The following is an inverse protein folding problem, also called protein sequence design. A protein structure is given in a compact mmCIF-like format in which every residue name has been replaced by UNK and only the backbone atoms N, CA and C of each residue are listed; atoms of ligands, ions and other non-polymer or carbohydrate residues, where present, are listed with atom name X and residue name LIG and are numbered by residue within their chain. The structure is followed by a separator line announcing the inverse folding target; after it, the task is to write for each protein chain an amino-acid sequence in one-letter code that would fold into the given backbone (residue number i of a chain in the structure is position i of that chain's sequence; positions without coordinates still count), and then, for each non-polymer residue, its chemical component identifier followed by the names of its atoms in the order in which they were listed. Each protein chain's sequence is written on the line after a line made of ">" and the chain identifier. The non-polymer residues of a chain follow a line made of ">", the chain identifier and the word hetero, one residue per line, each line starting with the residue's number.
data_IF_047734697187
#
_entry.id   IF_047734697187
#
_cell.length_a   1.000
_cell.length_b   1.000
_cell.length_c   1.000
_cell.angle_alpha   90.00
_cell.angle_beta   90.00
_cell.angle_gamma   90.00
#
_symmetry.space_group_name_H-M   'P 1'
#
loop_
_entity.id
_entity.type
_entity.pdbx_description
1 polymer ?
#
# COMPACT_ATOMS: atom_id res chain seq x y z
N UNK A 1 12.42 -6.73 3.54
CA UNK A 1 13.52 -7.68 3.05
C UNK A 1 13.54 -8.13 4.29
N UNK A 2 13.48 -9.50 4.64
CA UNK A 2 14.06 -10.15 5.44
C UNK A 2 14.22 -11.74 4.87
N UNK A 3 15.93 -11.06 4.26
CA UNK A 3 17.02 -12.20 3.48
C UNK A 3 17.47 -12.44 4.72
N UNK A 4 17.84 -13.40 5.42
CA UNK A 4 18.43 -14.21 6.42
C UNK A 4 19.53 -14.21 5.44
N UNK A 5 20.85 -13.52 5.28
CA UNK A 5 21.71 -13.42 4.71
C UNK A 5 22.87 -13.97 5.94
N UNK A 6 23.27 -15.18 5.57
CA UNK A 6 24.84 -15.35 6.55
C UNK A 6 25.20 -13.98 6.80
N UNK A 7 25.21 -13.61 7.79
CA UNK A 7 26.35 -12.38 8.16
C UNK A 7 26.05 -12.57 9.48
N UNK A 8 26.54 -12.40 10.51
CA UNK A 8 26.46 -12.89 12.19
C UNK A 8 25.64 -13.56 12.07
N UNK A 9 25.97 -15.20 12.14
CA UNK A 9 25.05 -16.11 12.46
C UNK A 9 24.72 -16.31 14.20
N UNK A 10 23.31 -16.05 13.89
CA UNK A 10 22.56 -16.99 15.05
C UNK A 10 22.58 -18.37 14.85
N UNK A 11 23.04 -19.43 15.32
CA UNK A 11 23.44 -20.63 14.72
C UNK A 11 21.85 -21.39 15.29
N UNK A 12 20.89 -21.11 14.25
CA UNK A 12 19.55 -21.90 14.76
C UNK A 12 20.11 -23.49 14.51
N UNK A 13 19.53 -24.57 15.64
CA UNK A 13 19.82 -25.74 15.46
C UNK A 13 19.23 -26.26 13.95
N UNK A 14 20.02 -26.93 13.59
CA UNK A 14 19.43 -27.63 12.30
C UNK A 14 18.28 -28.64 12.45
N UNK A 15 17.79 -29.02 14.06
CA UNK A 15 16.33 -29.36 14.21
C UNK A 15 15.44 -28.22 14.03
N UNK A 16 15.70 -27.37 14.81
CA UNK A 16 14.98 -26.09 15.18
C UNK A 16 14.71 -25.33 13.02
N UNK A 17 15.94 -25.19 12.49
CA UNK A 17 15.58 -25.14 11.14
C UNK A 17 14.74 -25.72 10.38
N UNK A 18 14.79 -26.81 10.25
CA UNK A 18 13.76 -27.77 9.76
C UNK A 18 12.35 -27.98 10.34
N UNK A 19 11.86 -27.54 11.43
CA UNK A 19 10.72 -27.74 12.30
C UNK A 19 10.09 -26.17 11.65
N UNK A 20 11.18 -25.24 11.73
CA UNK A 20 10.28 -24.04 10.55
C UNK A 20 9.79 -24.15 9.11
N UNK A 21 10.83 -24.74 8.31
CA UNK A 21 10.89 -24.94 7.09
C UNK A 21 9.57 -25.77 6.84
N UNK A 22 9.87 -26.99 7.46
CA UNK A 22 8.29 -28.30 7.04
C UNK A 22 7.24 -27.97 7.77
N UNK A 23 6.80 -27.01 8.87
CA UNK A 23 6.01 -27.08 9.78
C UNK A 23 5.46 -25.34 10.13
N UNK A 24 6.16 -24.33 9.78
CA UNK A 24 5.35 -23.22 9.96
C UNK A 24 6.08 -21.92 8.62
N UNK A 25 6.77 -22.00 8.10
CA UNK A 25 6.89 -21.01 6.69
C UNK A 25 7.12 -21.57 5.65
N UNK A 26 7.41 -22.51 5.15
CA UNK A 26 8.16 -23.50 3.99
C UNK A 26 9.54 -23.53 3.79
N UNK A 27 9.91 -24.58 2.69
CA UNK A 27 11.37 -24.41 2.52
C UNK A 27 11.76 -22.60 1.60
N UNK A 28 12.68 -22.29 1.46
CA UNK A 28 13.30 -21.01 0.74
C UNK A 28 12.68 -21.09 -0.74
N UNK A 29 13.11 -22.63 -1.39
CA UNK A 29 11.90 -22.49 -2.32
C UNK A 29 10.78 -22.55 -2.98
N UNK A 30 9.64 -22.89 -1.60
CA UNK A 30 8.66 -22.81 -1.80
C UNK A 30 8.40 -20.83 -1.48
N UNK A 31 8.81 -20.62 -0.72
CA UNK A 31 8.78 -19.14 -0.31
C UNK A 31 8.72 -18.20 -1.22
N UNK A 32 9.73 -18.87 -2.26
CA UNK A 32 10.41 -18.02 -3.16
C UNK A 32 9.33 -18.41 -4.27
N UNK A 33 8.99 -19.29 -4.60
CA UNK A 33 7.88 -19.68 -5.72
C UNK A 33 6.65 -19.18 -5.49
N UNK A 34 5.95 -19.54 -4.23
CA UNK A 34 4.78 -18.43 -3.79
C UNK A 34 4.69 -16.69 -4.02
N UNK A 35 5.93 -16.29 -3.86
CA UNK A 35 5.76 -15.17 -4.17
C UNK A 35 6.16 -14.61 -5.35
N UNK A 36 6.91 -15.08 -6.48
CA UNK A 36 6.55 -15.03 -7.61
C UNK A 36 5.25 -15.03 -8.48
N UNK A 37 4.33 -16.29 -8.08
CA UNK A 37 2.91 -16.49 -8.16
C UNK A 37 1.99 -15.56 -7.54
N UNK A 38 2.65 -14.48 -6.46
CA UNK A 38 1.89 -13.49 -5.97
C UNK A 38 2.60 -12.27 -6.92
N UNK A 39 3.76 -12.43 -7.73
CA UNK A 39 4.08 -11.10 -8.48
C UNK A 39 3.11 -11.29 -9.72
N UNK A 40 3.09 -12.43 -10.05
CA UNK A 40 2.65 -12.64 -11.60
C UNK A 40 1.28 -12.56 -11.44
N UNK A 41 0.83 -12.58 -10.47
CA UNK A 41 -1.34 -12.63 -10.07
C UNK A 41 -1.35 -11.28 -10.10
N UNK A 42 -0.96 -10.64 -9.26
CA UNK A 42 -0.62 -8.93 -8.77
C UNK A 42 -0.50 -7.92 -10.55
N UNK A 43 0.63 -8.54 -11.34
CA UNK A 43 0.35 -7.70 -12.34
C UNK A 43 -1.11 -8.15 -13.06
N UNK A 44 -1.25 -9.70 -13.14
CA UNK A 44 -2.70 -9.34 -14.38
C UNK A 44 -3.55 -9.26 -13.24
N UNK A 45 -3.97 -9.04 -12.22
CA UNK A 45 -5.07 -8.57 -11.16
C UNK A 45 -5.39 -6.73 -12.01
N UNK A 46 -4.75 -6.13 -12.78
CA UNK A 46 -4.61 -4.59 -13.28
C UNK A 46 -5.83 -5.16 -13.91
N UNK A 47 -7.17 -4.39 -13.22
CA UNK A 47 -8.34 -3.51 -13.66
C UNK A 47 -8.23 -2.58 -14.35
N UNK A 48 -9.67 -2.36 -15.42
CA UNK A 48 -9.19 -0.85 -16.09
C UNK A 48 -8.71 0.39 -15.10
N UNK A 49 -9.51 0.42 -13.83
CA UNK A 49 -9.23 1.33 -12.70
C UNK A 49 -8.42 1.54 -11.69
N UNK A 50 -8.03 -0.22 -11.63
CA UNK A 50 -7.20 0.00 -10.18
C UNK A 50 -6.45 -1.42 -10.72
N UNK A 51 -5.06 -1.31 -9.73
CA UNK A 51 -4.14 -2.43 -9.82
C UNK A 51 -4.23 -2.82 -8.57
N UNK A 52 -4.61 -4.05 -8.51
CA UNK A 52 -4.46 -4.77 -7.04
C UNK A 52 -3.17 -5.29 -6.98
N UNK A 53 -2.67 -5.12 -5.75
CA UNK A 53 -1.22 -5.62 -5.14
C UNK A 53 -1.31 -6.28 -4.15
N UNK A 54 -0.53 -7.61 -3.88
CA UNK A 54 -0.46 -8.44 -2.57
C UNK A 54 0.16 -8.41 -1.77
N UNK A 55 0.22 -7.79 -0.81
CA UNK A 55 1.18 -7.53 0.39
C UNK A 55 1.29 -8.24 1.78
N UNK A 56 1.92 -8.16 2.87
CA UNK A 56 2.34 -8.62 4.27
C UNK A 56 2.61 -9.97 3.98
N UNK A 57 2.52 -10.74 4.76
CA UNK A 57 3.13 -12.23 4.99
C UNK A 57 3.14 -12.99 3.51
N UNK A 58 1.69 -12.86 2.99
CA UNK A 58 1.43 -13.53 2.13
C UNK A 58 1.81 -12.93 0.61
N UNK A 59 1.78 -11.88 0.64
CA UNK A 59 2.58 -10.68 -0.81
C UNK A 59 4.15 -11.28 -0.41
N UNK A 60 4.79 -11.81 0.78
CA UNK A 60 6.24 -12.09 0.71
C UNK A 60 6.58 -13.78 0.36
N UNK A 61 5.38 -14.71 0.56
CA UNK A 61 5.58 -15.63 -0.18
C UNK A 61 5.33 -16.40 1.54
N UNK A 62 4.96 -15.87 2.79
CA UNK A 62 5.00 -16.78 3.77
C UNK A 62 3.01 -17.19 4.20
N UNK A 63 2.88 -18.16 4.18
CA UNK A 63 1.58 -18.35 3.99
C UNK A 63 1.59 -19.49 5.61
N UNK A 64 1.34 -18.41 6.55
CA UNK A 64 1.39 -19.04 8.68
C UNK A 64 -0.30 -19.21 8.32
N UNK A 65 -0.31 -20.06 9.09
CA UNK A 65 -1.81 -20.71 9.68
C UNK A 65 -2.12 -19.18 10.78
N UNK A 66 -3.61 -18.61 10.63
CA UNK A 66 -4.02 -17.64 11.38
C UNK A 66 -3.37 -16.12 10.81
N UNK A 67 -2.71 -15.84 10.00
CA UNK A 67 -2.22 -14.32 8.86
C UNK A 67 -3.33 -14.23 8.40
N UNK A 68 -3.52 -12.48 8.28
CA UNK A 68 -4.71 -12.03 7.33
C UNK A 68 -4.18 -11.95 5.87
N UNK A 69 -4.65 -11.83 5.44
CA UNK A 69 -4.47 -10.98 4.05
C UNK A 69 -4.80 -9.95 3.46
N UNK A 70 -3.36 -8.99 3.46
CA UNK A 70 -3.34 -7.38 3.03
C UNK A 70 -2.86 -7.17 1.66
N UNK A 71 -4.31 -6.56 1.16
CA UNK A 71 -4.33 -5.77 -0.37
C UNK A 71 -4.41 -4.77 -0.50
N UNK A 72 -3.24 -4.28 -1.35
CA UNK A 72 -3.14 -2.59 -1.76
C UNK A 72 -4.18 -2.09 -2.87
N UNK A 73 -4.80 -1.71 -2.96
CA UNK A 73 -6.34 -0.87 -4.20
C UNK A 73 -5.44 0.04 -4.39
N UNK A 74 -4.28 0.24 -5.39
CA UNK A 74 -3.66 1.29 -6.27
C UNK A 74 -4.65 1.92 -7.44
N UNK A 75 -5.39 3.11 -6.38
CA UNK A 75 -6.20 3.70 -7.86
C UNK A 75 -5.85 4.32 -9.02
N UNK A 76 -5.94 4.48 -10.06
CA UNK A 76 -5.47 4.75 -11.16
C UNK A 76 -6.36 5.75 -11.62
N UNK A 77 -7.20 6.25 -10.91
CA UNK A 77 -7.96 7.53 -11.68
C UNK A 77 -7.21 8.78 -10.85
N UNK A 78 -6.29 8.66 -9.59
CA UNK A 78 -5.84 8.88 -8.93
C UNK A 78 -3.90 9.55 -9.43
N UNK A 79 -3.31 10.58 -9.28
CA UNK A 79 -2.04 10.78 -9.20
C UNK A 79 -1.20 11.74 -8.58
N UNK A 80 -0.38 11.18 -7.56
CA UNK A 80 0.41 12.31 -6.35
C UNK A 80 1.20 12.83 -7.00
N UNK A 81 1.58 14.13 -6.98
CA UNK A 81 2.75 14.98 -7.96
C UNK A 81 3.58 15.13 -6.59
N UNK A 82 4.78 15.42 -6.65
CA UNK A 82 5.94 15.94 -6.00
C UNK A 82 5.96 17.57 -6.50
N UNK A 83 5.78 18.30 -7.84
CA UNK A 83 5.40 19.37 -8.41
C UNK A 83 5.05 19.69 -9.30
N UNK A 84 4.51 21.04 -9.71
CA UNK A 84 3.43 21.32 -10.09
C UNK A 84 3.74 21.54 -11.76
N UNK A 85 4.65 21.24 -11.91
CA UNK A 85 5.27 21.57 -13.83
C UNK A 85 5.00 19.72 -14.82
N UNK A 86 3.25 19.52 -14.34
CA UNK A 86 3.34 18.17 -15.09
C UNK A 86 2.03 18.31 -15.89
N UNK A 87 2.35 17.67 -17.37
CA UNK A 87 0.88 17.81 -18.20
C UNK A 87 0.00 17.30 -17.52
N UNK A 88 -1.16 17.91 -17.35
CA UNK A 88 -2.82 17.55 -16.78
C UNK A 88 -3.26 17.10 -17.56
N UNK A 89 -3.60 15.37 -17.43
CA UNK A 89 -5.01 15.02 -18.14
C UNK A 89 -6.20 15.11 -17.36
N UNK A 90 -7.28 15.61 -17.81
CA UNK A 90 -8.51 16.08 -17.10
C UNK A 90 -9.45 14.65 -16.92
N UNK A 91 -8.91 13.82 -17.15
CA UNK A 91 -9.55 12.05 -17.00
C UNK A 91 -8.66 12.18 -15.66
N UNK A 92 -8.06 12.59 -15.45
CA UNK A 92 -7.07 12.00 -13.61
C UNK A 92 -7.31 13.06 -12.82
N UNK A 93 -7.47 12.81 -11.45
CA UNK A 93 -7.06 14.00 -10.41
C UNK A 93 -6.11 13.99 -10.05
N UNK A 94 -5.29 14.96 -9.58
CA UNK A 94 -4.44 15.25 -9.04
C UNK A 94 -4.14 15.91 -7.29
N UNK A 95 -3.35 15.08 -7.02
CA UNK A 95 -3.08 15.53 -5.75
C UNK A 95 -1.69 16.11 -5.75
N UNK A 96 -1.28 17.13 -4.68
CA UNK A 96 0.60 17.69 -4.67
C UNK A 96 0.19 17.53 -3.43
N UNK A 97 1.91 16.53 -3.29
CA UNK A 97 2.11 16.48 -1.62
C UNK A 97 2.65 17.38 -1.03
N UNK A 98 2.00 18.16 0.53
CA UNK A 98 2.61 19.20 1.04
C UNK A 98 3.40 18.68 2.18
N UNK A 99 4.37 18.43 2.44
CA UNK A 99 5.03 17.41 2.97
C UNK A 99 5.82 18.23 4.48
N UNK A 100 5.83 19.94 4.35
CA UNK A 100 6.66 20.68 5.03
C UNK A 100 6.00 20.54 6.35
N UNK A 101 5.11 20.65 6.87
CA UNK A 101 4.57 20.78 8.04
C UNK A 101 4.13 19.68 8.77
N UNK A 102 4.39 17.70 8.14
CA UNK A 102 3.91 17.56 8.04
C UNK A 102 4.85 16.13 8.90
N UNK A 103 4.38 15.63 10.08
CA UNK A 103 5.69 14.51 10.90
C UNK A 103 5.37 13.88 9.86
N UNK A 104 7.17 12.91 10.27
CA UNK A 104 7.64 11.96 9.44
C UNK A 104 7.22 10.73 9.56
N UNK A 105 6.85 10.12 8.70
CA UNK A 105 5.86 9.56 7.65
C UNK A 105 4.42 9.77 7.27
N UNK A 106 4.48 11.24 7.78
CA UNK A 106 3.14 11.25 6.62
C UNK A 106 3.35 12.60 5.99
N UNK A 107 1.65 12.63 5.39
CA UNK A 107 2.29 13.86 3.91
C UNK A 107 0.32 14.66 4.10
N UNK A 108 0.18 15.41 3.84
CA UNK A 108 -0.97 16.35 3.58
C UNK A 108 -1.17 15.98 1.63
N UNK A 109 -2.34 15.71 1.29
CA UNK A 109 -2.46 15.41 -0.14
C UNK A 109 -3.24 16.56 -0.81
N UNK A 110 -3.13 18.05 -1.47
CA UNK A 110 -3.65 19.07 -1.58
C UNK A 110 -4.15 18.63 -3.15
N UNK A 111 -5.99 19.29 -3.31
CA UNK A 111 -5.91 19.04 -4.64
C UNK A 111 -6.02 19.90 -5.66
N UNK A 112 -5.29 19.77 -6.62
CA UNK A 112 -4.68 20.34 -7.63
C UNK A 112 -5.97 20.34 -9.22
N UNK A 113 -6.47 19.49 -9.17
CA UNK A 113 -7.40 18.94 -10.00
C UNK A 113 -7.91 18.03 -9.96
N UNK A 114 -9.31 18.20 -9.87
CA UNK A 114 -10.36 17.19 -10.23
C UNK A 114 -11.39 16.55 -11.39
N UNK A 115 -11.40 15.44 -12.04
CA UNK A 115 -11.99 15.22 -12.76
C UNK A 115 -13.57 14.83 -12.29
N UNK A 116 -13.92 14.55 -10.97
CA UNK A 116 -15.06 14.46 -10.51
C UNK A 116 -15.81 15.48 -9.25
N UNK A 117 -17.06 16.10 -9.06
CA UNK A 117 -17.24 16.77 -8.15
C UNK A 117 -17.34 15.49 -7.08
N UNK A 118 -17.51 14.29 -6.76
CA UNK A 118 -17.40 12.95 -5.59
C UNK A 118 -16.13 13.36 -5.15
N UNK A 119 -15.26 13.72 -5.49
CA UNK A 119 -13.51 13.50 -5.45
C UNK A 119 -13.28 14.45 -4.31
N UNK A 120 -14.01 15.73 -4.73
CA UNK A 120 -14.01 17.35 -4.15
C UNK A 120 -14.76 16.93 -2.79
N UNK A 121 -15.83 16.18 -2.71
CA UNK A 121 -16.56 15.73 -1.37
C UNK A 121 -15.22 15.11 -0.44
N UNK A 122 -14.79 14.40 -0.92
CA UNK A 122 -13.67 14.20 0.24
C UNK A 122 -12.48 14.36 0.49
N UNK A 123 -12.32 15.77 0.05
CA UNK A 123 -11.80 16.69 0.40
C UNK A 123 -12.50 17.83 1.44
N UNK A 124 -11.77 18.86 2.47
CA UNK A 124 -11.52 19.60 3.02
C UNK A 124 -10.97 21.09 3.34
N UNK A 125 -11.48 21.85 3.48
CA UNK A 125 -10.75 23.02 2.79
C UNK A 125 -10.05 23.86 3.88
N UNK A 126 -8.65 23.91 4.07
CA UNK A 126 -8.13 24.52 4.83
C UNK A 126 -7.48 25.38 4.47
N UNK A 127 -7.75 27.15 4.82
CA UNK A 127 -6.97 27.84 4.32
C UNK A 127 -7.08 28.39 2.97
N UNK A 128 -8.67 28.50 2.38
CA UNK A 128 -8.53 28.26 0.70
C UNK A 128 -8.04 26.83 0.58
N UNK A 129 -7.47 25.87 0.51
CA UNK A 129 -6.93 25.19 -0.22
C UNK A 129 -7.83 23.95 0.32
N UNK A 130 -7.72 22.73 -1.02
CA UNK A 130 -8.50 21.60 -0.94
C UNK A 130 -7.40 20.68 -0.20
N UNK A 131 -8.04 19.77 0.68
CA UNK A 131 -6.84 18.85 1.32
C UNK A 131 -7.96 17.31 1.33
N UNK A 132 -7.27 16.24 0.68
CA UNK A 132 -8.04 14.92 1.39
C UNK A 132 -8.27 14.57 2.14
N UNK A 133 -9.43 14.62 2.91
CA UNK A 133 -9.40 13.75 4.42
C UNK A 133 -9.20 12.38 4.45
N UNK A 134 -8.34 11.72 4.90
CA UNK A 134 -7.65 10.74 5.11
C UNK A 134 -9.45 9.26 5.63
N UNK A 135 -10.56 10.07 6.18
CA UNK A 135 -11.34 9.96 6.91
C UNK A 135 -12.60 9.73 5.72
N UNK A 136 -13.02 10.87 5.29
CA UNK A 136 -13.97 10.78 4.39
C UNK A 136 -13.48 9.74 3.25
N UNK A 137 -11.84 9.64 2.52
CA UNK A 137 -11.26 8.72 1.93
C UNK A 137 -11.69 7.53 2.03
N UNK A 138 -11.22 7.07 3.50
CA UNK A 138 -11.46 5.82 3.79
C UNK A 138 -13.09 5.40 4.07
N UNK A 139 -13.68 6.20 4.53
CA UNK A 139 -15.37 6.30 4.73
C UNK A 139 -16.20 6.02 3.26
N UNK A 140 -15.60 6.57 2.29
CA UNK A 140 -15.77 6.08 0.69
C UNK A 140 -16.14 5.13 0.41
N UNK A 141 -15.16 4.18 0.72
CA UNK A 141 -14.92 2.59 -0.06
C UNK A 141 -15.79 1.38 1.13
N UNK A 142 -16.15 2.03 2.47
CA UNK A 142 -16.63 0.96 3.54
C UNK A 142 -18.00 0.51 2.89
N UNK A 143 -18.68 -0.77 3.12
CA UNK A 143 -19.36 -1.41 3.02
C UNK A 143 -19.95 -2.21 4.30
N UNK A 144 -21.00 -3.19 3.88
CA UNK A 144 -21.54 -4.06 5.13
C UNK A 144 -20.25 -5.56 5.33
N UNK A 145 -19.31 -5.32 4.25
CA UNK A 145 -18.77 -6.19 4.27
C UNK A 145 -17.57 -6.05 5.27
N UNK A 146 -16.64 -4.90 4.47
CA UNK A 146 -15.31 -4.07 4.84
C UNK A 146 -16.26 -2.91 5.73
N UNK A 147 -16.35 -3.24 7.22
CA UNK A 147 -16.86 -2.13 7.69
C UNK A 147 -15.93 -1.93 9.17
N UNK A 148 -14.60 -2.11 9.46
CA UNK A 148 -13.88 -2.07 10.58
C UNK A 148 -12.73 -1.29 10.14
N UNK A 149 -12.82 -0.32 10.16
CA UNK A 149 -11.81 1.36 10.32
C UNK A 149 -10.29 0.39 10.94
N UNK A 150 -9.06 0.31 10.65
CA UNK A 150 -7.64 0.41 11.26
C UNK A 150 -6.53 1.03 11.27
N UNK A 151 -6.12 2.35 11.60
CA UNK A 151 -4.81 2.72 11.12
C UNK A 151 -5.06 3.11 9.31
N UNK A 152 -4.82 3.07 7.96
CA UNK A 152 -4.84 3.37 6.71
C UNK A 152 -5.68 2.15 6.24
N UNK A 153 -6.30 0.96 6.99
CA UNK A 153 -7.08 -0.07 6.09
C UNK A 153 -8.27 0.13 6.69
N UNK A 154 -8.97 -0.82 6.10
CA UNK A 154 -10.55 -1.34 6.55
C UNK A 154 -10.64 -2.84 5.89
N UNK A 155 -11.18 -3.09 6.89
CA UNK A 155 -11.16 -5.15 7.05
C UNK A 155 -12.52 -5.07 7.46
N UNK A 156 -12.19 -6.76 6.67
CA UNK A 156 -13.73 -7.24 6.79
C UNK A 156 -14.08 -7.80 8.40
N UNK A 157 -15.60 -8.15 8.27
CA UNK A 157 -15.86 -8.46 9.70
C UNK A 157 -15.19 -9.50 10.89
N UNK A 158 -14.30 -10.79 9.98
CA UNK A 158 -13.32 -11.58 10.82
C UNK A 158 -12.03 -11.30 10.77
N UNK A 159 -11.76 -10.21 9.96
CA UNK A 159 -10.03 -9.47 9.95
C UNK A 159 -9.08 -10.76 9.26
N UNK A 160 -10.10 -11.32 8.37
CA UNK A 160 -9.17 -11.95 7.57
C UNK A 160 -8.46 -11.36 5.87
N UNK A 161 -9.20 -9.94 5.84
CA UNK A 161 -9.10 -9.49 5.19
C UNK A 161 -8.58 -7.75 5.15
N UNK A 162 -7.02 -7.34 5.35
CA UNK A 162 -6.92 -5.84 5.28
C UNK A 162 -6.58 -5.20 3.71
N UNK A 163 -7.52 -4.31 3.58
CA UNK A 163 -7.91 -3.50 2.28
C UNK A 163 -6.83 -1.95 2.53
N UNK A 164 -5.96 -1.32 1.86
CA UNK A 164 -5.71 -0.28 1.96
C UNK A 164 -5.96 0.46 0.19
N UNK A 165 -6.57 1.44 0.62
CA UNK A 165 -7.15 2.05 -1.07
C UNK A 165 -5.45 3.20 -1.25
N UNK A 166 -4.87 3.12 -1.95
CA UNK A 166 -3.60 3.64 -2.09
C UNK A 166 -3.41 4.82 -3.83
N UNK A 167 -3.22 6.07 -2.93
CA UNK A 167 -3.16 6.88 -4.84
C UNK A 167 -0.84 6.47 -4.90
N UNK A 168 -1.14 6.37 -6.55
CA UNK A 168 0.20 6.54 -6.55
C UNK A 168 0.80 8.02 -6.69
N UNK A 169 2.07 7.53 -6.14
CA UNK A 169 2.98 8.60 -7.20
C UNK A 169 4.14 8.12 -7.68
N UNK A 170 4.18 8.89 -8.78
CA UNK A 170 5.65 8.54 -9.58
C UNK A 170 7.07 8.77 -9.25
N UNK A 171 7.10 9.28 -8.30
CA UNK A 171 7.95 10.28 -7.93
C UNK A 171 8.34 9.81 -6.04
N UNK A 172 9.75 9.43 -5.90
CA UNK A 172 9.99 9.68 -4.44
C UNK A 172 9.55 10.95 -3.87
N UNK A 173 9.11 11.15 -2.79
CA UNK A 173 9.37 12.56 -1.87
C UNK A 173 10.99 12.55 -1.29
N UNK A 174 11.24 13.89 -1.28
CA UNK A 174 12.46 14.41 -0.89
C UNK A 174 13.27 13.83 -0.01
N UNK A 175 12.37 13.79 0.73
CA UNK A 175 13.35 13.15 2.32
C UNK A 175 13.46 11.71 2.26
N UNK A 176 12.71 10.98 1.00
CA UNK A 176 12.96 9.20 1.18
C UNK A 176 14.23 9.45 -0.17
N UNK A 177 14.55 10.76 -0.94
CA UNK A 177 15.62 10.61 -2.05
C UNK A 177 16.73 10.11 -1.48
N UNK A 178 17.22 10.32 -0.15
CA UNK A 178 18.04 9.63 0.30
C UNK A 178 18.38 8.42 0.64
N UNK A 179 17.57 7.72 0.49
CA UNK A 179 17.52 5.75 0.61
C UNK A 179 17.58 5.31 -0.81
N UNK A 180 17.63 6.21 -2.09
CA UNK A 180 17.83 5.41 -3.24
C UNK A 180 19.40 5.48 -3.74
N UNK A 181 20.30 5.58 -2.54
CA UNK A 181 21.70 6.17 -2.66
C UNK A 181 22.62 5.12 -1.91
N UNK A 182 21.60 4.12 -1.04
CA UNK A 182 22.34 3.31 0.21
C UNK A 182 22.50 1.88 -0.83
#
# INVERSE_FOLDING_TARGET
>A
MFIITESATMSISSALYRYICHNIVGTEEHVKTIRMMNTIRDHLSTIRQETILTSGSFGEGLEMKGSDLDVMHVLKRFEVLEDTNVHINRSITYFMMATEDAHPGFTQLRLVHSNSRSTVQLCEEIGNENFLSGVLFKQHFMDEYFSTVHGPCISDKNKEFDLAYCLHSKSWVTPSKSWLKR
#
